data_IF_522326224571
#
_entry.id   IF_522326224571
#
_cell.length_a   1.000
_cell.length_b   1.000
_cell.length_c   1.000
_cell.angle_alpha   90.00
_cell.angle_beta   90.00
_cell.angle_gamma   90.00
#
_symmetry.space_group_name_H-M   'P 1'
#
loop_
_entity.id
_entity.type
_entity.pdbx_description
1 polymer ?
#
# COMPACT_ATOMS: atom_id res chain seq x y z
N UNK A 1 12.41 24.30 -16.68
CA UNK A 1 11.67 22.85 -16.77
C UNK A 1 11.97 21.77 -15.60
N UNK A 2 13.70 21.73 -15.41
CA UNK A 2 14.59 20.96 -14.72
C UNK A 2 14.28 21.25 -12.96
N UNK A 3 13.64 22.23 -12.64
CA UNK A 3 13.73 22.85 -10.98
C UNK A 3 12.02 22.21 -10.83
N UNK A 4 11.28 21.85 -11.83
CA UNK A 4 9.97 21.25 -11.01
C UNK A 4 10.13 19.91 -11.35
N UNK A 5 11.03 19.15 -11.98
CA UNK A 5 10.97 17.68 -12.24
C UNK A 5 11.79 17.45 -10.43
N UNK A 6 12.74 18.11 -10.50
CA UNK A 6 13.88 17.51 -9.41
C UNK A 6 12.80 18.18 -8.13
N UNK A 7 11.65 19.07 -7.67
CA UNK A 7 10.99 19.50 -7.16
C UNK A 7 10.15 18.15 -6.78
N UNK A 8 9.86 17.60 -8.12
CA UNK A 8 8.51 16.53 -7.73
C UNK A 8 9.72 15.38 -7.12
N UNK A 9 10.66 15.00 -8.09
CA UNK A 9 11.01 13.79 -7.59
C UNK A 9 11.46 13.48 -6.06
N UNK A 10 11.82 14.94 -5.27
CA UNK A 10 12.02 15.20 -4.10
C UNK A 10 10.57 14.84 -3.04
N UNK A 11 9.91 15.28 -3.27
CA UNK A 11 9.02 15.31 -2.61
C UNK A 11 8.51 16.60 -2.30
N UNK A 12 9.44 17.66 -2.69
CA UNK A 12 9.75 18.86 -2.31
C UNK A 12 8.61 19.72 -3.13
N UNK A 13 7.40 19.65 -2.46
CA UNK A 13 6.45 20.84 -3.14
C UNK A 13 5.02 20.61 -1.73
N UNK A 14 4.13 21.31 -2.00
CA UNK A 14 3.11 21.79 -0.54
C UNK A 14 2.45 20.79 -1.33
N UNK A 15 1.95 20.18 0.02
CA UNK A 15 0.97 18.92 -0.03
C UNK A 15 1.37 17.55 -0.39
N UNK A 16 2.92 17.95 -0.71
CA UNK A 16 3.55 16.40 -1.28
C UNK A 16 3.20 14.99 -0.62
N UNK A 17 2.86 15.00 0.95
CA UNK A 17 2.93 14.10 1.77
C UNK A 17 1.65 13.39 1.70
N UNK A 18 0.02 14.86 1.17
CA UNK A 18 -1.26 14.19 1.49
C UNK A 18 -1.23 13.61 -0.17
N UNK A 19 -0.91 13.87 -1.15
CA UNK A 19 -0.86 13.55 -2.52
C UNK A 19 -0.28 12.62 -2.51
N UNK A 20 0.58 11.91 -2.14
CA UNK A 20 1.49 11.02 -1.94
C UNK A 20 0.53 9.57 -1.39
N UNK A 21 0.23 10.59 -0.30
CA UNK A 21 -0.09 8.94 0.50
C UNK A 21 -2.04 8.64 -0.13
N UNK A 22 -3.03 9.93 -0.85
CA UNK A 22 -3.83 9.91 -1.56
C UNK A 22 -3.74 9.04 -2.65
N UNK A 23 -2.45 9.34 -3.49
CA UNK A 23 -2.04 8.33 -4.70
C UNK A 23 -2.20 6.61 -3.94
N UNK A 24 -1.52 6.74 -3.47
CA UNK A 24 -1.18 5.19 -2.41
C UNK A 24 -2.56 4.85 -2.54
N UNK A 25 -3.15 5.62 -1.31
CA UNK A 25 -4.45 4.79 -1.07
C UNK A 25 -5.46 4.40 -2.00
N UNK A 26 -5.42 5.32 -3.11
CA UNK A 26 -6.24 5.02 -4.41
C UNK A 26 -5.53 3.90 -5.13
N UNK A 27 -4.22 4.13 -5.23
CA UNK A 27 -4.22 2.56 -6.27
C UNK A 27 -4.43 1.35 -5.10
N UNK A 28 -4.18 1.99 -4.33
CA UNK A 28 -4.71 0.59 -3.30
C UNK A 28 -6.25 -0.38 -3.30
N UNK A 29 -6.86 0.77 -3.21
CA UNK A 29 -8.57 0.87 -3.11
C UNK A 29 -9.03 0.35 -4.66
N UNK A 30 -8.08 0.87 -5.49
CA UNK A 30 -8.83 -0.01 -6.89
C UNK A 30 -8.20 -1.32 -6.92
N UNK A 31 -7.11 -1.67 -6.34
CA UNK A 31 -6.51 -2.77 -6.41
C UNK A 31 -7.43 -3.84 -5.79
N UNK A 32 -7.95 -3.24 -4.74
CA UNK A 32 -9.20 -4.40 -3.61
C UNK A 32 -9.92 -4.43 -4.71
N UNK A 33 -10.72 -3.15 -4.79
CA UNK A 33 -11.62 -3.62 -5.68
C UNK A 33 -11.59 -4.22 -6.88
N UNK A 34 -10.67 -4.07 -7.75
CA UNK A 34 -10.64 -4.60 -9.02
C UNK A 34 -10.41 -6.57 -8.52
N UNK A 35 -9.84 -6.93 -7.86
CA UNK A 35 -9.92 -8.42 -7.83
C UNK A 35 -10.90 -8.62 -6.73
N UNK A 36 -11.72 -7.95 -6.19
CA UNK A 36 -12.86 -8.54 -5.75
C UNK A 36 -13.96 -8.22 -6.38
N UNK A 37 -13.50 -7.41 -7.62
CA UNK A 37 -15.09 -7.58 -9.02
C UNK A 37 -14.81 -9.41 -9.57
N UNK A 38 -13.95 -9.45 -9.50
CA UNK A 38 -13.03 -10.55 -10.05
C UNK A 38 -13.57 -12.55 -9.42
N UNK A 39 -13.95 -12.06 -8.02
CA UNK A 39 -14.58 -12.92 -7.41
C UNK A 39 -16.13 -12.54 -7.24
N UNK A 40 -16.78 -11.47 -6.98
CA UNK A 40 -17.91 -11.27 -7.06
C UNK A 40 -18.66 -11.67 -8.63
N UNK A 41 -18.24 -11.65 -9.57
CA UNK A 41 -18.61 -12.16 -11.13
C UNK A 41 -18.73 -13.76 -11.01
N UNK A 42 -17.64 -14.35 -10.02
CA UNK A 42 -18.46 -15.95 -9.73
C UNK A 42 -19.30 -15.59 -9.07
N UNK A 43 -19.64 -15.33 -8.10
CA UNK A 43 -20.68 -15.27 -7.12
C UNK A 43 -21.53 -13.89 -7.11
N UNK A 44 -22.23 -13.62 -7.76
CA UNK A 44 -23.15 -12.06 -7.88
C UNK A 44 -24.01 -11.32 -6.74
N UNK A 45 -24.11 -12.53 -5.53
CA UNK A 45 -25.04 -11.70 -4.33
C UNK A 45 -24.54 -11.43 -3.09
N UNK A 46 -23.04 -11.56 -3.35
CA UNK A 46 -22.75 -11.04 -1.73
C UNK A 46 -22.22 -9.61 -2.18
N UNK A 47 -22.83 -8.51 -1.34
CA UNK A 47 -22.43 -7.13 -1.20
C UNK A 47 -20.91 -7.25 -0.59
N UNK A 48 -20.71 -5.74 -0.68
CA UNK A 48 -18.98 -5.97 -0.32
C UNK A 48 -18.96 -5.55 1.54
N UNK A 49 -18.27 -6.35 1.82
CA UNK A 49 -18.51 -6.11 3.38
C UNK A 49 -17.25 -5.10 3.76
N UNK A 50 -17.84 -4.06 4.57
CA UNK A 50 -17.38 -2.60 4.13
C UNK A 50 -16.01 -2.79 5.34
N UNK A 51 -15.87 -3.52 6.40
CA UNK A 51 -14.75 -3.54 7.49
C UNK A 51 -13.71 -4.28 6.36
N UNK A 52 -14.15 -5.79 5.80
CA UNK A 52 -12.72 -5.90 5.31
C UNK A 52 -12.28 -5.39 3.91
N UNK A 53 -13.33 -4.73 3.28
CA UNK A 53 -12.26 -3.88 1.96
C UNK A 53 -11.54 -2.41 2.38
N UNK A 54 -11.92 -2.04 3.56
CA UNK A 54 -11.07 -1.18 4.51
C UNK A 54 -10.02 -1.64 4.86
N UNK A 55 -10.30 -2.71 5.62
CA UNK A 55 -8.23 -3.23 6.31
C UNK A 55 -7.48 -3.80 5.14
N UNK A 56 -8.29 -4.14 3.83
CA UNK A 56 -7.56 -5.06 2.53
C UNK A 56 -6.86 -3.45 2.01
N UNK A 57 -7.71 -2.07 1.86
CA UNK A 57 -6.89 -1.27 1.13
C UNK A 57 -6.21 -0.49 2.13
N UNK A 58 -5.72 -0.55 3.30
CA UNK A 58 -4.84 -0.40 4.03
C UNK A 58 -3.82 -1.32 4.23
N UNK A 59 -3.96 -2.58 4.30
CA UNK A 59 -2.90 -3.35 4.17
C UNK A 59 -2.25 -3.14 3.02
N UNK A 60 -3.03 -3.14 1.94
CA UNK A 60 -2.68 -3.16 0.07
C UNK A 60 -1.51 -1.93 0.42
N UNK A 61 -2.12 -0.85 0.76
CA UNK A 61 -1.59 0.86 0.56
C UNK A 61 -0.45 1.17 1.52
N UNK A 62 -0.38 0.53 2.78
CA UNK A 62 0.25 0.49 3.76
C UNK A 62 0.48 -0.42 4.63
N UNK A 63 1.02 -1.27 4.22
CA UNK A 63 1.54 -2.86 4.45
C UNK A 63 2.68 -2.56 5.02
N UNK A 64 3.57 -2.09 4.72
CA UNK A 64 5.02 -1.70 5.06
C UNK A 64 5.02 -1.07 6.71
N UNK A 65 4.07 0.04 6.04
CA UNK A 65 3.69 1.20 7.87
C UNK A 65 3.14 -0.15 8.62
N UNK A 66 2.36 -0.90 8.54
CA UNK A 66 2.12 -1.79 9.70
C UNK A 66 2.93 -2.73 10.05
N UNK A 67 3.63 -3.62 9.24
CA UNK A 67 4.63 -4.63 9.41
C UNK A 67 5.94 -4.57 9.30
N UNK A 68 6.56 -3.40 8.65
CA UNK A 68 8.01 -3.69 8.89
C UNK A 68 8.62 -3.07 10.25
N UNK A 69 7.90 -1.95 10.80
CA UNK A 69 8.21 -1.86 12.49
C UNK A 69 8.41 -2.73 13.50
N UNK A 70 7.24 -3.69 13.08
CA UNK A 70 6.55 -4.91 14.38
C UNK A 70 8.37 -5.89 14.09
N UNK A 71 8.26 -5.93 11.92
CA UNK A 71 9.43 -6.75 12.30
C UNK A 71 11.08 -6.50 13.01
N UNK A 72 11.17 -5.38 13.09
CA UNK A 72 12.29 -4.38 13.56
C UNK A 72 12.36 -4.42 15.20
N UNK A 73 10.78 -5.17 15.96
CA UNK A 73 10.55 -4.70 17.19
C UNK A 73 10.13 -3.43 17.59
N UNK A 74 9.75 -2.64 16.82
CA UNK A 74 9.11 -1.42 16.86
C UNK A 74 7.57 -1.65 16.97
N UNK A 75 7.06 -0.57 17.59
CA UNK A 75 5.70 -0.64 17.35
C UNK A 75 5.03 -0.40 15.83
N UNK A 76 3.97 0.05 15.22
CA UNK A 76 3.48 -0.09 13.98
C UNK A 76 3.41 1.47 13.96
N UNK A 77 4.00 1.90 12.76
CA UNK A 77 3.93 3.47 12.40
C UNK A 77 2.62 3.80 11.85
N UNK A 78 1.76 3.07 11.22
CA UNK A 78 0.47 2.96 10.81
C UNK A 78 -0.42 3.74 12.08
N UNK A 79 -0.61 3.01 12.82
CA UNK A 79 -0.95 3.08 14.05
C UNK A 79 -0.36 4.53 15.16
N UNK A 80 0.76 4.76 15.17
CA UNK A 80 1.24 5.87 15.75
C UNK A 80 1.62 7.26 15.88
N UNK A 81 1.40 6.83 14.01
CA UNK A 81 1.64 8.20 13.68
C UNK A 81 0.85 8.88 12.26
N UNK A 82 -0.05 7.64 11.90
CA UNK A 82 -0.57 7.92 10.45
C UNK A 82 -1.96 8.16 10.47
N UNK A 83 -2.39 9.28 10.94
CA UNK A 83 -3.41 10.04 10.99
C UNK A 83 -4.26 10.56 9.60
N UNK A 84 -2.84 10.94 8.78
CA UNK A 84 -3.04 11.17 7.32
C UNK A 84 -3.39 10.20 6.77
N UNK A 85 -2.52 8.46 6.75
CA UNK A 85 -2.50 7.94 6.07
C UNK A 85 -3.40 7.48 6.19
N UNK A 86 -4.45 7.22 7.53
CA UNK A 86 -5.87 7.09 8.16
C UNK A 86 -6.49 7.36 7.26
N UNK A 87 -6.85 8.93 7.12
CA UNK A 87 -7.21 9.42 6.09
C UNK A 87 -7.28 9.31 4.80
N UNK A 88 -6.71 9.16 4.34
CA UNK A 88 -6.27 9.23 3.09
C UNK A 88 -6.96 7.78 2.62
N UNK A 89 -6.87 6.86 3.02
CA UNK A 89 -7.23 5.35 2.89
C UNK A 89 -8.51 5.47 3.40
N UNK A 90 -9.20 6.22 4.12
CA UNK A 90 -10.89 5.95 4.46
C UNK A 90 -11.39 7.19 3.09
N UNK A 91 -10.41 8.10 2.85
CA UNK A 91 -11.20 8.74 1.50
C UNK A 91 -11.15 8.03 0.46
N UNK A 92 -10.28 7.59 -0.05
CA UNK A 92 -10.06 6.90 -1.18
C UNK A 92 -10.67 5.69 -1.18
N UNK A 93 -10.88 5.32 -0.20
CA UNK A 93 -12.24 3.63 0.01
C UNK A 93 -12.95 4.42 -0.18
N UNK A 94 -13.35 5.20 0.03
CA UNK A 94 -15.08 5.90 0.29
C UNK A 94 -15.26 6.11 -1.32
N UNK A 95 -14.55 6.81 -1.56
CA UNK A 95 -14.81 7.29 -3.07
C UNK A 95 -15.29 5.85 -3.92
N UNK A 96 -13.77 4.85 -4.19
CA UNK A 96 -13.54 3.98 -4.64
C UNK A 96 -15.10 2.89 -4.67
N UNK A 97 -15.62 2.82 -2.97
CA UNK A 97 -16.38 1.58 -2.91
C UNK A 97 -18.29 2.08 -3.15
N UNK A 98 -18.14 3.33 -2.58
CA UNK A 98 -19.47 3.97 -2.01
C UNK A 98 -19.96 5.46 -2.96
N UNK A 99 -19.06 5.32 -4.07
CA UNK A 99 -19.62 6.50 -5.48
C UNK A 99 -20.46 6.53 -5.93
N UNK A 100 -21.50 7.36 -6.03
CA UNK A 100 -22.96 7.24 -6.26
C UNK A 100 -22.71 6.43 -7.60
N UNK A 101 -23.44 5.63 -8.18
CA UNK A 101 -23.55 5.17 -9.77
C UNK A 101 -22.28 4.48 -10.13
N UNK A 102 -21.01 3.99 -8.84
CA UNK A 102 -20.08 3.64 -9.09
C UNK A 102 -19.31 4.83 -10.33
N UNK A 103 -19.79 6.01 -10.17
CA UNK A 103 -19.28 6.81 -11.23
C UNK A 103 -17.69 6.77 -10.38
N UNK A 104 -16.90 6.96 -10.08
CA UNK A 104 -15.43 7.39 -9.44
C UNK A 104 -15.00 6.42 -9.81
N UNK A 105 -15.26 5.01 -9.76
CA UNK A 105 -14.04 3.98 -10.04
C UNK A 105 -14.73 3.31 -11.28
N UNK A 106 -15.37 3.92 -12.19
CA UNK A 106 -15.82 3.22 -13.70
C UNK A 106 -15.19 4.66 -14.63
N UNK A 107 -15.46 5.90 -14.01
CA UNK A 107 -15.15 6.86 -15.13
C UNK A 107 -14.39 8.28 -14.88
N UNK A 108 -13.64 8.13 -13.56
CA UNK A 108 -12.69 8.72 -12.83
C UNK A 108 -11.61 7.85 -12.84
N UNK A 109 -11.38 6.68 -12.15
CA UNK A 109 -10.09 5.96 -11.96
C UNK A 109 -9.87 5.39 -13.33
N UNK A 110 -10.60 5.29 -13.92
CA UNK A 110 -10.59 4.36 -15.67
C UNK A 110 -9.79 5.26 -16.00
N UNK A 111 -9.70 6.58 -16.18
CA UNK A 111 -9.51 7.68 -17.21
C UNK A 111 -8.00 7.75 -17.29
N UNK A 112 -7.12 7.27 -18.71
CA UNK A 112 -5.91 7.37 -18.67
C UNK A 112 -5.00 8.49 -17.60
N UNK A 113 -5.26 9.79 -17.37
CA UNK A 113 -4.81 10.38 -16.94
C UNK A 113 -4.93 10.70 -15.75
N UNK A 114 -5.79 10.39 -14.96
CA UNK A 114 -5.90 10.05 -13.38
C UNK A 114 -5.65 8.80 -13.05
N UNK A 115 -5.29 8.17 -13.76
CA UNK A 115 -4.31 6.67 -13.32
C UNK A 115 -3.00 7.10 -13.78
N UNK A 116 -2.60 7.86 -14.31
CA UNK A 116 -1.03 8.14 -14.57
C UNK A 116 -0.83 9.04 -13.34
N UNK A 117 -2.19 10.27 -12.67
CA UNK A 117 -1.89 10.81 -12.17
C UNK A 117 -1.71 10.10 -10.21
N UNK A 118 -2.29 9.14 -9.79
CA UNK A 118 -2.59 8.26 -8.55
C UNK A 118 -1.50 7.44 -8.61
N UNK A 119 -1.32 6.48 -9.79
CA UNK A 119 0.37 5.52 -9.91
C UNK A 119 1.90 6.55 -9.59
N UNK A 120 1.60 7.54 -10.25
CA UNK A 120 2.90 8.40 -10.01
C UNK A 120 2.97 8.69 -8.87
N UNK A 121 2.21 9.44 -7.73
CA UNK A 121 2.60 9.28 -6.81
C UNK A 121 2.52 8.99 -5.89
N UNK A 122 1.49 7.39 -6.02
CA UNK A 122 1.96 6.32 -5.06
C UNK A 122 3.73 5.59 -5.17
N UNK A 123 3.90 5.49 -6.50
CA UNK A 123 5.77 5.36 -6.68
C UNK A 123 5.99 6.19 -6.10
N UNK A 124 6.38 7.58 -6.08
CA UNK A 124 6.52 8.75 -5.07
C UNK A 124 6.66 8.26 -3.72
N UNK A 125 5.53 7.70 -2.89
CA UNK A 125 5.28 7.49 -1.59
C UNK A 125 6.13 6.17 -1.44
N UNK A 126 6.27 5.41 -2.49
CA UNK A 126 6.91 3.97 -2.31
C UNK A 126 8.24 4.00 -2.76
N UNK A 127 9.16 5.09 -3.03
CA UNK A 127 10.49 5.54 -3.55
C UNK A 127 10.96 6.46 -2.15
N UNK A 128 9.82 7.23 -1.50
CA UNK A 128 10.55 7.82 -0.05
C UNK A 128 10.55 6.79 1.16
N UNK A 129 9.19 6.16 0.89
CA UNK A 129 9.52 5.46 1.70
C UNK A 129 10.40 4.29 2.17
N UNK A 130 10.77 4.03 0.58
CA UNK A 130 12.21 2.86 0.70
C UNK A 130 13.43 3.66 1.55
N UNK A 131 13.52 5.04 1.27
CA UNK A 131 14.37 5.66 1.87
C UNK A 131 14.50 5.51 3.61
N UNK A 132 13.26 5.87 3.96
CA UNK A 132 12.90 6.35 5.32
C UNK A 132 13.18 4.98 5.96
N UNK A 133 13.06 3.33 5.24
CA UNK A 133 13.07 2.35 6.58
C UNK A 133 14.50 1.79 5.90
N UNK A 134 15.18 2.33 5.01
CA UNK A 134 16.63 1.99 5.04
C UNK A 134 17.45 3.01 6.25
N UNK A 135 17.15 4.15 5.94
CA UNK A 135 17.54 4.95 7.44
C UNK A 135 17.22 4.63 8.85
N UNK A 136 15.71 4.38 9.06
CA UNK A 136 15.55 3.94 10.05
C UNK A 136 16.04 2.61 10.79
N UNK A 137 16.42 1.44 9.59
CA UNK A 137 17.03 0.07 9.83
C UNK A 137 18.44 0.06 10.37
N UNK A 138 19.21 1.46 9.53
CA UNK A 138 20.41 1.30 10.07
C UNK A 138 20.66 2.04 11.31
N UNK A 139 19.57 2.86 12.20
CA UNK A 139 19.68 3.98 13.43
C UNK A 139 19.12 2.41 14.40
N UNK A 140 18.53 1.69 13.90
CA UNK A 140 18.43 0.66 14.67
C UNK A 140 19.61 -0.52 15.33
N UNK A 141 20.63 -0.01 14.68
CA UNK A 141 22.10 -0.73 15.34
C UNK A 141 22.17 -2.04 14.61
N UNK A 142 21.44 -2.24 13.58
CA UNK A 142 21.84 -3.73 12.77
C UNK A 142 23.43 -3.53 12.80
N UNK A 143 24.16 -4.16 13.11
CA UNK A 143 25.44 -4.51 13.06
C UNK A 143 26.14 -5.03 11.75
N UNK A 144 27.15 -4.47 11.07
CA UNK A 144 28.23 -5.34 10.28
C UNK A 144 28.23 -6.56 10.21
N UNK A 145 27.94 -7.73 9.47
CA UNK A 145 28.46 -9.02 9.56
C UNK A 145 29.90 -9.11 8.98
N UNK A 146 30.33 -10.58 9.92
CA UNK A 146 31.93 -10.63 9.69
C UNK A 146 32.24 -10.73 7.91
N UNK A 147 31.02 -11.05 7.22
CA UNK A 147 31.59 -10.99 5.33
C UNK A 147 31.32 -9.00 4.77
N UNK A 148 30.91 -8.46 5.41
CA UNK A 148 30.51 -7.32 5.15
C UNK A 148 30.02 -6.17 5.89
N UNK A 149 31.20 -5.49 5.54
CA UNK A 149 32.02 -4.35 6.52
C UNK A 149 30.34 -3.02 6.40
N UNK A 150 29.01 -3.33 5.77
CA UNK A 150 28.23 -2.39 5.98
C UNK A 150 27.03 -3.48 6.25
N UNK A 151 25.71 -3.65 7.07
CA UNK A 151 24.55 -3.94 7.35
C UNK A 151 24.09 -3.94 6.08
N UNK A 152 24.28 -4.80 4.96
CA UNK A 152 23.50 -5.23 3.54
C UNK A 152 21.97 -5.79 3.93
N UNK A 153 22.15 -7.16 4.58
CA UNK A 153 21.13 -8.11 3.94
C UNK A 153 19.62 -6.95 5.34
N UNK A 154 20.17 -6.23 6.19
CA UNK A 154 18.98 -6.00 7.14
C UNK A 154 18.45 -4.57 6.06
N UNK A 155 18.62 -3.72 5.48
CA UNK A 155 18.40 -2.46 4.74
C UNK A 155 17.77 -3.38 3.58
N UNK A 156 18.11 -4.12 2.64
CA UNK A 156 18.02 -4.80 1.44
C UNK A 156 16.52 -5.42 2.00
N UNK A 157 16.84 -6.09 2.76
CA UNK A 157 14.97 -6.71 3.57
C UNK A 157 14.02 -6.04 3.83
N UNK A 158 14.44 -4.79 4.07
CA UNK A 158 13.17 -3.97 4.76
C UNK A 158 12.70 -2.80 3.89
N UNK A 159 14.01 -2.89 3.09
CA UNK A 159 13.69 -1.75 1.67
C UNK A 159 12.31 -3.36 0.59
N UNK A 160 13.16 -4.34 0.31
CA UNK A 160 11.73 -5.29 -0.28
C UNK A 160 10.73 -5.40 0.48
N UNK A 161 10.58 -5.49 1.95
CA UNK A 161 9.26 -6.45 2.38
C UNK A 161 8.14 -5.30 2.30
N UNK A 162 8.95 -3.67 2.61
CA UNK A 162 8.09 -2.55 2.63
C UNK A 162 7.21 -2.42 1.17
N UNK A 163 7.75 -2.81 0.22
CA UNK A 163 7.43 -2.51 -1.23
C UNK A 163 6.24 -3.52 -1.32
N UNK A 164 6.36 -4.95 -1.31
CA UNK A 164 5.77 -6.01 -1.11
C UNK A 164 4.31 -6.56 -0.52
N UNK A 165 4.87 -6.29 0.37
CA UNK A 165 4.29 -7.17 2.11
C UNK A 165 2.43 -6.46 1.94
N UNK A 166 1.85 -5.65 1.40
CA UNK A 166 0.49 -5.75 1.17
C UNK A 166 -0.22 -6.97 0.53
N UNK A 167 0.14 -6.78 -1.26
CA UNK A 167 0.05 -8.32 -2.14
C UNK A 167 0.46 -9.18 -1.29
N UNK A 168 1.00 -9.81 -0.82
CA UNK A 168 1.33 -11.10 0.09
C UNK A 168 0.62 -11.45 0.90
N UNK A 169 0.17 -10.20 1.96
CA UNK A 169 -0.66 -10.68 2.90
C UNK A 169 -2.22 -10.93 2.39
N UNK A 170 -2.90 -10.24 1.19
CA UNK A 170 -3.87 -10.62 -0.09
C UNK A 170 -3.91 -12.10 0.39
N UNK A 171 -2.80 -12.76 -0.51
CA UNK A 171 -2.46 -13.97 -1.04
C UNK A 171 -2.39 -14.81 -0.05
N UNK A 172 -1.82 -14.54 1.29
CA UNK A 172 -2.18 -15.58 2.21
C UNK A 172 -3.35 -15.64 2.81
N UNK A 173 -4.27 -14.31 3.20
CA UNK A 173 -5.64 -14.24 3.62
C UNK A 173 -6.71 -14.90 2.72
N UNK A 174 -6.34 -15.01 1.07
CA UNK A 174 -7.35 -15.39 0.37
C UNK A 174 -6.97 -17.59 0.40
N UNK A 175 -5.91 -17.59 0.35
CA UNK A 175 -5.52 -19.01 0.67
C UNK A 175 -5.82 -19.70 1.91
N UNK A 176 -5.94 -18.88 3.21
CA UNK A 176 -6.16 -19.26 4.27
C UNK A 176 -8.04 -19.65 4.54
N UNK A 177 -8.74 -18.67 3.57
CA UNK A 177 -10.01 -18.37 3.42
C UNK A 177 -10.30 -19.86 2.57
N UNK A 178 -9.48 -20.22 1.73
CA UNK A 178 -10.06 -21.92 0.82
C UNK A 178 -9.83 -22.77 1.49
N UNK A 179 -8.43 -22.79 2.44
CA UNK A 179 -8.65 -24.42 3.14
C UNK A 179 -9.46 -24.58 3.88
N UNK A 180 -10.19 -23.29 4.77
CA UNK A 180 -11.07 -22.77 5.70
C UNK A 180 -12.22 -23.55 4.98
N UNK A 181 -12.66 -24.09 4.42
CA UNK A 181 -13.78 -23.89 3.16
C UNK A 181 -13.39 -25.16 2.68
N UNK A 182 -12.53 -25.79 2.84
CA UNK A 182 -12.24 -27.30 2.49
C UNK A 182 -11.98 -27.43 0.86
N UNK A 183 -11.89 -25.90 0.17
CA UNK A 183 -11.24 -26.00 -1.43
C UNK A 183 -9.68 -26.56 -1.39
N UNK A 184 -9.05 -27.34 -2.20
CA UNK A 184 -8.09 -27.99 -2.18
C UNK A 184 -7.24 -27.03 -2.88
N UNK A 185 -5.97 -26.86 -2.72
CA UNK A 185 -5.31 -25.83 -3.31
C UNK A 185 -5.05 -26.90 -4.93
N UNK A 186 -5.84 -25.70 -5.72
CA UNK A 186 -5.23 -25.98 -7.45
C UNK A 186 -3.89 -25.60 -7.35
N UNK A 187 -2.84 -27.02 -7.15
CA UNK A 187 -1.39 -26.48 -8.08
C UNK A 187 -1.46 -25.79 -9.54
#
# INVERSE_FOLDING_TARGET
MTSYIIAFLRASFPFAQELMVFGMAMESAVAVRKADDAEVKKSPKTPYNWFLTLVQTSLIGFGGGWLMPIMLGLPSSFLLGGDINSLGCLISWYLVFHSPRDYFYTKICAAVPFQVFYTSFAQLFRATGIYGFVDKSLSVGMKPSAYYPTPLLGPVLTASLLSNIGPIFRLGYKEWFKVRRGESFAN
#
